data_IF_222161257310
#
_entry.id   IF_222161257310
#
_cell.length_a   1.000
_cell.length_b   1.000
_cell.length_c   1.000
_cell.angle_alpha   90.00
_cell.angle_beta   90.00
_cell.angle_gamma   90.00
#
_symmetry.space_group_name_H-M   'P 1'
#
loop_
_entity.id
_entity.type
_entity.pdbx_description
1 polymer ?
#
# COMPACT_ATOMS: atom_id res chain seq x y z
N UNK A 1 -27.30 -5.98 19.05
CA UNK A 1 -26.29 -7.13 18.23
C UNK A 1 -26.12 -7.24 16.82
N UNK A 2 -26.48 -5.82 16.17
CA UNK A 2 -26.75 -5.86 14.54
C UNK A 2 -25.92 -4.97 14.06
N UNK A 3 -26.13 -4.23 14.65
CA UNK A 3 -24.89 -2.84 14.45
C UNK A 3 -23.45 -3.35 14.01
N UNK A 4 -22.85 -4.06 14.79
CA UNK A 4 -21.57 -4.84 14.47
C UNK A 4 -21.25 -5.45 12.99
N UNK A 5 -22.83 -5.95 12.55
CA UNK A 5 -22.54 -6.73 11.61
C UNK A 5 -22.73 -5.82 10.73
N UNK A 6 -23.40 -4.67 10.49
CA UNK A 6 -23.71 -3.98 9.64
C UNK A 6 -22.37 -3.09 9.75
N UNK A 7 -21.46 -2.25 10.31
CA UNK A 7 -20.33 -1.64 10.22
C UNK A 7 -19.29 -2.65 9.61
N UNK A 8 -19.35 -4.15 9.60
CA UNK A 8 -18.43 -4.55 8.96
C UNK A 8 -18.47 -4.74 7.85
N UNK A 9 -19.89 -5.21 7.68
CA UNK A 9 -20.12 -5.13 6.14
C UNK A 9 -20.10 -3.79 5.60
N UNK A 10 -20.38 -2.30 5.95
CA UNK A 10 -19.88 -1.16 5.56
C UNK A 10 -18.45 -0.87 5.23
N UNK A 11 -17.71 -1.25 6.11
CA UNK A 11 -16.45 -1.31 6.16
C UNK A 11 -15.78 -2.35 4.61
N UNK A 12 -16.03 -3.40 5.00
CA UNK A 12 -15.89 -4.07 3.35
C UNK A 12 -16.28 -3.22 2.05
N UNK A 13 -17.75 -3.34 1.73
CA UNK A 13 -17.94 -2.10 0.95
C UNK A 13 -17.36 -0.84 0.33
N UNK A 14 -17.00 -0.23 1.40
CA UNK A 14 -15.98 0.93 1.38
C UNK A 14 -14.19 0.65 1.38
N UNK A 15 -13.97 -0.55 1.63
CA UNK A 15 -12.29 -0.52 1.48
C UNK A 15 -11.77 0.09 0.37
N UNK A 16 -12.61 -0.13 -0.92
CA UNK A 16 -11.46 0.88 -2.68
C UNK A 16 -11.64 1.75 -2.29
N UNK A 17 -12.81 2.42 -1.46
CA UNK A 17 -12.02 4.09 -1.31
C UNK A 17 -11.13 4.12 0.26
N UNK A 18 -11.70 3.78 0.77
CA UNK A 18 -10.49 3.59 2.14
C UNK A 18 -9.46 3.55 2.41
N UNK A 19 -9.03 2.37 1.69
CA UNK A 19 -7.74 2.26 1.47
C UNK A 19 -6.94 1.87 0.25
N UNK A 20 -5.73 2.22 0.07
CA UNK A 20 -4.97 2.46 -0.97
C UNK A 20 -4.57 0.88 -1.30
N UNK A 21 -4.45 0.13 0.07
CA UNK A 21 -3.68 -1.20 -0.83
C UNK A 21 -4.75 -2.66 -0.60
N UNK A 22 -5.98 -2.41 -0.76
CA UNK A 22 -7.10 -3.39 -0.37
C UNK A 22 -6.41 -4.37 -1.64
N UNK A 23 -5.76 -4.51 -2.39
CA UNK A 23 -5.26 -5.62 -3.14
C UNK A 23 -3.75 -5.84 -2.98
N UNK A 24 -3.38 -5.93 -1.50
CA UNK A 24 -1.83 -6.27 -0.94
C UNK A 24 -2.13 -8.16 -0.96
N UNK A 25 -3.29 -8.16 -0.26
CA UNK A 25 -3.61 -9.62 -0.32
C UNK A 25 -3.23 -10.67 -1.35
N UNK A 26 -4.08 -10.15 -2.13
CA UNK A 26 -3.55 -11.03 -4.04
C UNK A 26 -2.41 -10.65 -4.86
N UNK A 27 -1.77 -9.83 -4.03
CA UNK A 27 -0.28 -9.32 -4.43
C UNK A 27 0.57 -10.01 -3.68
N UNK A 28 0.29 -10.05 -2.65
CA UNK A 28 0.98 -11.30 -1.45
C UNK A 28 1.58 -12.43 -1.91
N UNK A 29 0.26 -13.46 -2.31
CA UNK A 29 0.23 -14.72 -2.78
C UNK A 29 1.20 -14.76 -3.76
N UNK A 30 1.39 -13.80 -4.44
CA UNK A 30 3.01 -14.11 -5.56
C UNK A 30 4.15 -13.58 -5.06
N UNK A 31 4.34 -12.89 -3.94
CA UNK A 31 5.64 -12.40 -3.28
C UNK A 31 5.92 -13.18 -2.62
N UNK A 32 7.61 -13.98 -3.04
CA UNK A 32 8.35 -14.16 -2.15
C UNK A 32 8.71 -13.99 -0.87
N UNK A 33 8.58 -14.25 0.18
CA UNK A 33 8.36 -13.63 1.29
C UNK A 33 10.05 -13.61 1.87
N UNK A 34 10.79 -14.38 1.22
CA UNK A 34 12.42 -14.00 1.80
C UNK A 34 13.10 -13.23 0.48
N UNK A 35 12.92 -13.17 -0.57
CA UNK A 35 13.17 -12.04 -1.90
C UNK A 35 13.19 -10.52 -1.36
N UNK A 36 14.14 -10.23 -1.80
CA UNK A 36 14.26 -8.22 -2.19
C UNK A 36 13.28 -7.88 -2.90
N UNK A 37 12.37 -6.93 -2.09
CA UNK A 37 11.55 -6.18 -2.90
C UNK A 37 12.03 -5.13 -4.05
N UNK A 38 11.44 -5.35 -4.91
CA UNK A 38 11.83 -4.94 -6.52
C UNK A 38 11.78 -3.03 -6.54
N UNK A 39 13.15 -2.13 -6.53
CA UNK A 39 12.78 -1.11 -6.44
C UNK A 39 12.09 -0.45 -7.66
N UNK A 40 10.99 0.33 -7.45
CA UNK A 40 10.41 1.27 -8.47
C UNK A 40 11.65 2.23 -8.99
N UNK A 41 11.14 2.48 -10.29
CA UNK A 41 12.05 3.32 -11.55
C UNK A 41 11.88 4.87 -10.90
N UNK A 42 11.27 4.84 -9.90
CA UNK A 42 11.36 6.62 -8.92
C UNK A 42 12.32 6.11 -8.10
N UNK A 43 12.56 5.40 -7.08
CA UNK A 43 13.01 5.12 -6.66
C UNK A 43 14.87 4.51 -6.85
N UNK A 44 14.93 4.33 -8.25
CA UNK A 44 16.44 4.30 -8.87
C UNK A 44 16.92 5.54 -8.93
N UNK A 45 16.13 5.84 -9.61
CA UNK A 45 16.16 7.66 -10.21
C UNK A 45 16.76 8.06 -9.06
N UNK A 46 15.83 8.58 -7.77
CA UNK A 46 16.31 9.29 -6.47
C UNK A 46 17.31 8.67 -5.82
N UNK A 47 17.72 7.07 -6.22
CA UNK A 47 18.94 7.06 -5.90
C UNK A 47 20.27 7.52 -6.87
N UNK A 48 19.86 7.16 -8.10
CA UNK A 48 21.00 7.75 -8.79
C UNK A 48 21.33 9.57 -8.68
N UNK A 49 20.31 10.15 -8.61
CA UNK A 49 20.40 11.71 -9.18
C UNK A 49 20.86 12.37 -7.17
N UNK A 50 20.37 11.26 -5.86
CA UNK A 50 20.69 11.80 -4.80
C UNK A 50 19.75 13.29 -4.32
N UNK A 51 19.07 12.89 -4.91
CA UNK A 51 17.85 14.16 -4.71
C UNK A 51 17.00 13.70 -3.82
N UNK A 52 17.19 14.94 -2.68
CA UNK A 52 16.33 14.56 -1.62
C UNK A 52 15.18 15.39 -1.98
N UNK A 53 14.13 14.87 -1.54
CA UNK A 53 12.64 15.25 -1.85
C UNK A 53 12.64 16.19 -0.95
N UNK A 54 12.21 17.78 -0.96
CA UNK A 54 12.74 19.11 -0.57
C UNK A 54 11.39 19.09 0.29
N UNK A 55 10.16 18.13 -0.20
CA UNK A 55 8.91 18.99 0.68
C UNK A 55 8.62 18.15 1.74
N UNK A 56 9.58 16.67 2.42
CA UNK A 56 9.46 15.98 3.35
C UNK A 56 9.72 16.74 4.79
N UNK A 57 10.67 18.20 4.64
CA UNK A 57 11.04 18.74 5.60
C UNK A 57 10.36 19.75 6.20
N UNK A 58 8.85 20.34 5.85
CA UNK A 58 8.59 21.22 6.26
C UNK A 58 7.65 20.20 7.69
#
# INVERSE_FOLDING_TARGET
>A
MLAYYVEWHMRQALAPLLYAEENLLEVRVDCDPVTKAVPTSKALQKKETKERDIRDFK
#
